data_IF_676604573074
#
_entry.id   IF_676604573074
#
_cell.length_a   1.000
_cell.length_b   1.000
_cell.length_c   1.000
_cell.angle_alpha   90.00
_cell.angle_beta   90.00
_cell.angle_gamma   90.00
#
_symmetry.space_group_name_H-M   'P 1'
#
loop_
_entity.id
_entity.type
_entity.pdbx_description
1 polymer ?
#
# COMPACT_ATOMS: atom_id res chain seq x y z
N UNK A 1 5.14 -6.69 -7.98
CA UNK A 1 5.19 -5.76 -7.81
C UNK A 1 4.62 -5.37 -6.33
N UNK A 2 5.70 -5.36 -4.98
CA UNK A 2 5.23 -5.23 -4.06
C UNK A 2 4.87 -3.35 -3.81
N UNK A 3 3.46 -3.21 -3.42
CA UNK A 3 3.60 -1.92 -3.52
C UNK A 3 4.47 -0.79 -2.41
N UNK A 4 4.69 -1.39 -1.51
CA UNK A 4 5.61 -0.63 -0.50
C UNK A 4 6.76 -0.53 -0.81
N UNK A 5 7.84 -1.48 -1.98
CA UNK A 5 9.59 -1.13 -2.79
C UNK A 5 8.60 -0.12 -3.24
N UNK A 6 7.74 0.19 -4.44
CA UNK A 6 7.75 1.04 -5.61
C UNK A 6 7.83 2.48 -4.73
N UNK A 7 6.85 2.53 -3.39
CA UNK A 7 7.45 4.28 -3.11
C UNK A 7 7.98 3.80 -2.00
N UNK A 8 8.98 2.71 -1.58
CA UNK A 8 10.72 3.27 -1.51
C UNK A 8 11.54 3.90 -2.28
N UNK A 9 11.30 3.16 -3.33
CA UNK A 9 11.96 3.42 -4.85
C UNK A 9 11.90 5.09 -5.24
N UNK A 10 10.93 5.36 -4.72
CA UNK A 10 10.14 7.16 -5.04
C UNK A 10 10.30 8.14 -4.12
N UNK A 11 11.17 7.38 -3.13
CA UNK A 11 11.39 8.19 -1.75
C UNK A 11 10.29 8.72 -0.88
N UNK A 12 9.17 7.85 -1.22
CA UNK A 12 7.61 8.58 -0.78
C UNK A 12 7.26 7.96 0.74
N UNK A 13 8.47 6.86 1.05
CA UNK A 13 8.45 5.97 2.40
C UNK A 13 9.87 5.47 2.85
N UNK A 14 10.66 5.44 3.93
CA UNK A 14 11.85 4.96 4.36
C UNK A 14 11.95 3.91 4.66
N UNK A 15 10.42 3.35 5.23
CA UNK A 15 10.41 2.19 5.90
C UNK A 15 9.09 1.47 6.35
N UNK A 16 9.03 0.23 6.15
CA UNK A 16 7.76 -0.28 6.24
C UNK A 16 7.19 0.53 7.55
N UNK A 17 7.40 0.59 8.88
CA UNK A 17 6.85 1.52 9.52
C UNK A 17 5.88 2.55 9.43
N UNK A 18 6.77 3.63 8.44
CA UNK A 18 6.29 4.84 8.31
C UNK A 18 4.74 4.41 6.97
N UNK A 19 5.49 3.98 6.16
CA UNK A 19 4.29 3.28 4.99
C UNK A 19 3.27 2.49 5.48
N UNK A 20 2.99 1.92 6.79
CA UNK A 20 1.90 1.53 7.74
C UNK A 20 1.63 2.50 8.51
N UNK A 21 1.81 3.26 8.64
CA UNK A 21 1.31 4.40 9.32
C UNK A 21 0.38 5.52 8.40
N UNK A 22 1.53 6.02 7.93
CA UNK A 22 1.64 7.53 6.79
C UNK A 22 0.65 7.11 5.45
N UNK A 23 0.72 5.90 5.28
CA UNK A 23 0.24 5.29 4.12
C UNK A 23 -0.93 4.43 4.09
N UNK A 24 -0.92 3.38 4.99
CA UNK A 24 -1.78 2.71 5.19
C UNK A 24 -3.03 3.26 6.08
N UNK A 25 -2.45 3.96 6.96
CA UNK A 25 -3.70 4.21 8.13
C UNK A 25 -3.70 3.20 9.16
N UNK A 26 -2.40 2.47 9.30
CA UNK A 26 -2.57 1.35 10.17
C UNK A 26 -1.91 1.26 11.37
N UNK A 27 -1.36 0.61 12.35
CA UNK A 27 -0.34 0.01 13.38
C UNK A 27 0.68 0.01 12.32
N UNK A 28 1.53 0.61 12.79
CA UNK A 28 3.29 0.65 12.68
C UNK A 28 3.78 -0.73 12.64
N UNK A 29 3.86 -1.51 13.18
CA UNK A 29 4.18 -3.13 12.66
C UNK A 29 3.38 -3.99 12.00
N UNK A 30 2.40 -3.08 11.34
CA UNK A 30 1.53 -3.74 10.58
C UNK A 30 2.02 -5.06 9.49
N UNK A 31 3.00 -4.23 8.55
CA UNK A 31 3.57 -4.68 7.64
C UNK A 31 4.77 -5.66 7.64
N UNK A 32 5.27 -5.62 9.45
CA UNK A 32 6.24 -6.20 9.91
C UNK A 32 5.52 -7.69 10.18
N UNK A 33 4.37 -7.37 11.00
CA UNK A 33 3.73 -8.80 11.03
C UNK A 33 2.79 -9.36 9.76
N UNK A 34 2.83 -8.72 8.45
CA UNK A 34 2.11 -9.62 7.43
C UNK A 34 3.46 -10.66 6.68
N UNK A 35 4.74 -10.22 7.68
CA UNK A 35 5.69 -11.66 7.14
C UNK A 35 6.58 -12.08 5.57
N UNK A 36 6.39 -10.22 4.95
CA UNK A 36 6.29 -10.34 3.49
C UNK A 36 5.19 -10.51 2.70
N UNK A 37 4.06 -11.21 3.23
CA UNK A 37 2.47 -10.64 2.47
C UNK A 37 2.27 -10.18 1.81
N UNK A 38 3.27 -8.80 1.79
CA UNK A 38 2.72 -7.33 1.54
C UNK A 38 1.21 -6.71 2.06
N UNK A 39 0.93 -5.72 1.67
CA UNK A 39 -0.59 -5.09 2.46
C UNK A 39 -1.59 -5.90 1.49
N UNK A 40 -3.03 -5.79 2.72
CA UNK A 40 -4.09 -6.84 2.26
C UNK A 40 -4.60 -6.23 0.97
N UNK A 41 -5.55 -6.38 0.33
CA UNK A 41 -6.52 -5.92 -0.33
C UNK A 41 -7.08 -4.88 -0.08
N UNK A 42 -7.55 -4.89 1.09
CA UNK A 42 -8.45 -3.82 1.76
C UNK A 42 -7.26 -2.94 2.20
N UNK A 43 -6.61 -2.87 2.52
CA UNK A 43 -5.57 -1.42 3.04
C UNK A 43 -5.05 -0.52 1.99
N UNK A 44 -5.31 -1.74 0.35
CA UNK A 44 -4.63 -0.88 -0.68
C UNK A 44 -5.57 -0.23 -1.42
N UNK A 45 -7.21 -0.93 -1.23
CA UNK A 45 -8.28 0.06 -1.76
C UNK A 45 -8.40 0.89 -1.02
N UNK A 46 -8.19 0.91 0.27
CA UNK A 46 -8.28 2.40 1.30
C UNK A 46 -7.45 3.46 1.35
N UNK A 47 -6.44 2.92 0.90
CA UNK A 47 -5.45 3.91 0.37
C UNK A 47 -5.59 4.44 -1.08
N UNK A 48 -5.75 4.02 -1.65
CA UNK A 48 -6.78 4.31 -3.22
C UNK A 48 -7.56 5.17 -3.03
N UNK A 49 -8.72 4.83 -2.52
CA UNK A 49 -9.88 5.62 -2.13
C UNK A 49 -9.11 7.36 -1.01
N UNK A 50 -8.64 6.86 0.05
CA UNK A 50 -7.26 8.24 0.46
C UNK A 50 -6.83 9.15 -1.11
N UNK A 51 -6.28 8.73 -1.74
CA UNK A 51 -5.60 9.10 -2.68
C UNK A 51 -6.44 9.94 -3.64
N UNK A 52 -7.48 9.46 -4.05
CA UNK A 52 -8.44 9.55 -5.20
C UNK A 52 -9.36 11.07 -4.39
N UNK A 53 -9.35 11.35 -2.94
CA UNK A 53 -9.74 12.12 -2.27
C UNK A 53 -9.07 12.99 -1.75
N UNK A 54 -7.69 13.20 -2.04
CA UNK A 54 -6.45 14.31 -1.17
C UNK A 54 -6.50 14.71 -3.15
N UNK A 55 -6.91 13.99 -4.69
CA UNK A 55 -6.53 14.08 -5.93
C UNK A 55 -5.62 14.31 -6.28
N UNK A 56 -4.27 12.88 -5.54
CA UNK A 56 -3.03 12.18 -6.24
C UNK A 56 -3.36 11.22 -7.16
N UNK A 57 -4.10 11.70 -7.93
CA UNK A 57 -4.65 10.98 -9.36
C UNK A 57 -3.88 9.52 -9.97
N UNK A 58 -2.54 10.24 -9.98
CA UNK A 58 -1.25 9.22 -10.44
C UNK A 58 -1.31 8.17 -9.81
N UNK A 59 -0.78 8.57 -8.36
CA UNK A 59 -0.59 7.69 -7.38
C UNK A 59 -1.50 6.42 -6.86
N UNK A 60 -2.56 7.29 -6.69
CA UNK A 60 -3.82 6.15 -6.54
C UNK A 60 -4.47 5.46 -8.23
N UNK A 61 -4.11 5.83 -9.32
CA UNK A 61 -4.50 5.12 -10.41
C UNK A 61 -3.05 4.10 -10.51
N UNK A 62 -1.80 3.88 -9.51
CA UNK A 62 -0.77 2.65 -9.34
C UNK A 62 -1.29 1.90 -8.08
N UNK A 63 -1.93 2.61 -7.15
CA UNK A 63 -2.47 2.12 -6.00
C UNK A 63 -3.57 0.90 -6.93
N UNK A 64 -4.05 1.38 -7.80
CA UNK A 64 -5.51 0.54 -8.11
C UNK A 64 -5.42 -0.13 -9.12
N UNK A 65 -3.75 -0.22 -9.59
CA UNK A 65 -3.27 -1.03 -10.50
C UNK A 65 -2.86 -2.90 -9.89
N UNK A 66 -2.42 -1.82 -8.46
CA UNK A 66 -1.69 -3.13 -8.06
C UNK A 66 -2.81 -4.09 -6.98
N UNK A 67 -3.91 -2.78 -7.06
CA UNK A 67 -5.59 -4.02 -6.08
C UNK A 67 -5.84 -5.06 -7.24
N UNK A 68 -6.08 -4.36 -8.95
CA UNK A 68 -6.50 -5.31 -9.90
C UNK A 68 -5.91 -6.25 -10.25
N UNK A 69 -4.54 -6.39 -9.67
CA UNK A 69 -3.46 -7.39 -10.38
C UNK A 69 -2.88 -8.10 -9.03
N UNK A 70 -2.67 -7.97 -7.77
CA UNK A 70 -2.87 -9.21 -6.88
C UNK A 70 -2.93 -10.15 -7.04
N UNK A 71 -2.38 -11.09 -6.82
CA UNK A 71 -1.66 -12.61 -7.45
C UNK A 71 -3.25 -13.28 -5.77
N UNK A 72 -4.16 -14.22 -6.48
CA UNK A 72 -5.66 -14.57 -5.83
C UNK A 72 -4.84 -15.33 -4.38
N UNK A 73 -3.75 -15.49 -3.71
CA UNK A 73 -3.29 -15.71 -2.60
C UNK A 73 -2.81 -14.67 -1.44
N UNK A 74 -2.99 -13.04 -1.71
CA UNK A 74 -3.14 -11.96 -1.12
C UNK A 74 -4.21 -11.72 -0.57
N UNK A 75 -5.39 -12.48 -0.93
CA UNK A 75 -6.62 -11.87 -0.27
C UNK A 75 -7.62 -12.55 1.06
N UNK A 76 -6.37 -13.63 1.69
CA UNK A 76 -7.22 -13.98 2.62
C UNK A 76 -5.74 -13.27 3.59
#
# INVERSE_FOLDING_TARGET
MDIYHHFLERGLTDSQRHFSSAWLGRAENYLCLRAGRGPSADALVELFQTLVGEGKLVLAARVGWAVLWLKPGARR
#
